data_IF_621811933892
#
_entry.id   IF_621811933892
#
_cell.length_a   1.000
_cell.length_b   1.000
_cell.length_c   1.000
_cell.angle_alpha   90.00
_cell.angle_beta   90.00
_cell.angle_gamma   90.00
#
_symmetry.space_group_name_H-M   'P 1'
#
loop_
_entity.id
_entity.type
_entity.pdbx_description
1 polymer ?
#
# COMPACT_ATOMS: atom_id res chain seq x y z
N UNK A 1 9.14 -0.10 16.21
CA UNK A 1 8.33 0.67 14.79
C UNK A 1 7.60 1.47 15.15
N UNK A 2 6.34 0.83 15.34
CA UNK A 2 4.80 1.83 15.70
C UNK A 2 5.28 2.95 16.75
N UNK A 3 6.03 1.81 18.75
CA UNK A 3 5.74 3.21 19.36
C UNK A 3 6.94 4.60 18.90
N UNK A 4 7.79 4.00 18.53
CA UNK A 4 8.58 5.29 17.95
C UNK A 4 8.13 6.53 16.78
N UNK A 5 6.78 5.52 15.92
CA UNK A 5 6.09 6.63 15.05
C UNK A 5 5.71 7.57 15.71
N UNK A 6 4.41 6.61 17.09
CA UNK A 6 3.81 7.39 17.54
C UNK A 6 4.68 8.65 18.47
N UNK A 7 5.42 8.24 19.32
CA UNK A 7 5.90 9.00 19.67
C UNK A 7 6.53 10.66 18.84
N UNK A 8 7.10 10.07 17.69
CA UNK A 8 7.43 11.17 16.60
C UNK A 8 6.09 12.39 15.97
N UNK A 9 5.45 11.59 15.90
CA UNK A 9 3.92 12.16 15.27
C UNK A 9 2.72 12.91 16.20
N UNK A 10 3.06 12.53 17.70
CA UNK A 10 2.89 13.47 18.80
C UNK A 10 3.53 14.68 18.89
N UNK A 11 4.67 14.43 19.05
CA UNK A 11 5.50 15.82 19.09
C UNK A 11 5.26 16.45 17.91
N UNK A 12 5.47 15.74 16.90
CA UNK A 12 5.75 17.25 15.15
C UNK A 12 3.48 17.40 15.08
N UNK A 13 2.78 16.64 15.35
CA UNK A 13 1.63 16.59 15.00
C UNK A 13 0.80 17.89 16.45
N UNK A 14 1.31 17.87 17.27
CA UNK A 14 0.44 17.97 18.69
C UNK A 14 -0.94 17.61 19.15
N UNK A 15 -1.41 16.56 18.23
CA UNK A 15 -2.12 15.60 18.23
C UNK A 15 -2.20 14.08 18.97
N UNK A 16 -2.34 13.75 19.51
CA UNK A 16 -2.95 11.90 20.23
C UNK A 16 -2.81 10.85 19.51
N UNK A 17 -2.26 10.36 19.14
CA UNK A 17 -2.24 8.93 18.28
C UNK A 17 -1.91 8.07 19.50
N UNK A 18 -3.12 6.94 19.64
CA UNK A 18 -2.68 5.39 20.26
C UNK A 18 -2.82 4.47 19.54
N UNK A 19 -2.28 3.06 19.83
CA UNK A 19 -2.42 1.81 19.15
C UNK A 19 -2.92 0.92 19.72
N UNK A 20 -3.47 -0.06 18.93
CA UNK A 20 -4.20 -0.84 19.00
C UNK A 20 -4.23 -2.18 18.46
N UNK A 21 -3.11 -2.68 19.06
CA UNK A 21 -2.59 -4.41 18.32
C UNK A 21 -3.42 -5.22 18.17
N UNK A 22 -3.40 -5.69 17.02
CA UNK A 22 -4.59 -6.64 16.40
C UNK A 22 -3.88 -8.09 16.10
N UNK A 23 -4.24 -9.12 15.94
CA UNK A 23 -3.93 -10.52 15.12
C UNK A 23 -4.01 -10.10 14.05
N UNK A 24 -3.07 -10.77 12.99
CA UNK A 24 -2.88 -10.21 11.39
C UNK A 24 -4.65 -10.65 11.17
N UNK A 25 -5.11 -11.69 11.11
CA UNK A 25 -6.27 -11.89 10.61
C UNK A 25 -7.41 -10.75 11.21
N UNK A 26 -7.56 -10.43 12.24
CA UNK A 26 -8.53 -9.36 12.78
C UNK A 26 -7.83 -7.92 12.03
N UNK A 27 -6.95 -7.53 11.61
CA UNK A 27 -6.43 -6.62 10.97
C UNK A 27 -7.10 -6.54 9.88
N UNK A 28 -6.68 -7.49 8.81
CA UNK A 28 -6.85 -7.87 7.83
C UNK A 28 -8.76 -7.70 7.31
N UNK A 29 -9.12 -8.51 8.39
CA UNK A 29 -10.84 -8.33 8.33
C UNK A 29 -11.18 -7.00 8.77
N UNK A 30 -10.57 -5.75 9.32
CA UNK A 30 -10.81 -4.50 9.51
C UNK A 30 -10.18 -3.84 8.62
N UNK A 31 -9.16 -4.03 8.37
CA UNK A 31 -8.95 -2.97 6.63
C UNK A 31 -9.76 -3.11 5.90
N UNK A 32 -10.64 -5.03 5.39
CA UNK A 32 -11.64 -5.12 4.17
C UNK A 32 -12.58 -4.51 4.77
N UNK A 33 -13.29 -4.61 6.08
CA UNK A 33 -14.61 -3.79 6.05
C UNK A 33 -14.28 -2.16 6.33
N UNK A 34 -12.98 -1.97 6.24
CA UNK A 34 -13.00 -0.41 6.36
C UNK A 34 -13.13 0.11 7.74
N UNK A 35 -12.80 -0.83 9.16
CA UNK A 35 -13.28 -0.46 10.28
C UNK A 35 -11.39 -0.44 10.71
N UNK A 36 -11.05 1.26 10.70
CA UNK A 36 -10.06 1.54 10.71
C UNK A 36 -9.84 3.14 10.50
N UNK A 37 -9.29 4.00 11.20
CA UNK A 37 -8.72 5.18 10.88
C UNK A 37 -7.36 5.64 10.35
N UNK A 38 -6.03 4.70 10.84
CA UNK A 38 -5.02 4.54 10.19
C UNK A 38 -4.59 2.64 10.35
N UNK A 39 -3.73 2.30 9.19
CA UNK A 39 -3.70 1.02 9.37
C UNK A 39 -2.39 0.64 9.20
N UNK A 40 -1.42 0.53 9.70
CA UNK A 40 0.28 -0.17 9.51
C UNK A 40 -0.43 -1.12 8.44
N UNK A 41 -0.20 -1.69 8.24
CA UNK A 41 -1.07 -2.86 6.88
C UNK A 41 0.06 -2.92 5.37
N UNK A 42 0.55 -4.63 5.08
CA UNK A 42 1.39 -4.94 4.33
C UNK A 42 0.58 -4.90 3.23
N UNK A 43 1.19 -4.57 1.92
CA UNK A 43 0.19 -4.79 0.82
C UNK A 43 1.42 -5.45 -0.73
N UNK A 44 1.10 -6.38 -1.23
CA UNK A 44 1.80 -6.99 -2.71
C UNK A 44 0.49 -7.03 -3.92
N UNK A 45 1.56 -6.63 -4.58
CA UNK A 45 1.20 -6.52 -5.94
C UNK A 45 0.49 -8.21 -6.46
N UNK A 46 -0.28 -8.09 -7.28
CA UNK A 46 -1.17 -9.23 -7.55
C UNK A 46 -0.24 -9.95 -8.09
N UNK A 47 -0.48 -11.05 -9.37
CA UNK A 47 -0.11 -11.83 -10.34
C UNK A 47 0.89 -11.23 -11.30
N UNK A 48 0.00 -9.83 -11.90
CA UNK A 48 0.33 -9.51 -12.67
C UNK A 48 1.75 -7.95 -12.38
N UNK A 49 2.09 -8.16 -11.18
CA UNK A 49 2.67 -7.11 -10.84
C UNK A 49 2.17 -5.56 -10.45
N UNK A 50 1.23 -5.20 -11.05
CA UNK A 50 0.68 -4.22 -10.98
C UNK A 50 0.00 -3.73 -9.63
N UNK A 51 1.23 -3.08 -8.45
CA UNK A 51 0.73 -2.55 -7.14
C UNK A 51 -0.60 -1.33 -7.06
N UNK A 52 -0.21 -0.70 -8.03
CA UNK A 52 -1.10 0.49 -8.20
C UNK A 52 -2.87 0.32 -8.50
N UNK A 53 -3.07 -1.17 -9.49
CA UNK A 53 -4.10 -1.05 -9.47
C UNK A 53 -5.09 -1.73 -7.90
N UNK A 54 -4.22 -1.79 -7.03
CA UNK A 54 -4.83 -2.42 -5.88
C UNK A 54 -5.61 -0.83 -5.34
N UNK A 55 -5.33 -0.20 -5.42
CA UNK A 55 -5.97 1.79 -5.06
C UNK A 55 -7.44 2.10 -6.54
N UNK A 56 -7.41 1.14 -7.57
CA UNK A 56 -8.88 1.28 -8.52
C UNK A 56 -9.94 1.74 -7.14
N UNK A 57 -10.78 2.82 -7.85
CA UNK A 57 -12.09 2.57 -7.21
C UNK A 57 -12.83 1.63 -7.27
N UNK A 58 -12.71 0.38 -8.29
CA UNK A 58 -13.87 -0.93 -8.47
C UNK A 58 -13.03 -1.83 -7.44
N UNK A 59 -11.74 -2.13 -7.06
CA UNK A 59 -11.48 -3.03 -6.23
C UNK A 59 -11.73 -3.29 -5.25
N UNK A 60 -12.48 -4.10 -5.09
CA UNK A 60 -13.15 -4.69 -3.42
C UNK A 60 -11.64 -4.94 -2.57
N UNK A 61 -10.72 -5.11 -3.24
CA UNK A 61 -9.33 -5.33 -1.91
C UNK A 61 -9.00 -4.10 -1.62
N UNK A 62 -9.23 -3.02 -2.61
CA UNK A 62 -8.55 -1.63 -1.49
C UNK A 62 -8.38 -1.63 -0.33
N UNK A 63 -6.88 -1.54 0.30
CA UNK A 63 -6.93 -1.23 1.59
C UNK A 63 -7.43 0.01 2.40
N UNK A 64 -7.61 1.32 1.24
CA UNK A 64 -7.78 2.35 1.76
C UNK A 64 -8.86 2.91 1.52
N UNK A 65 -9.83 1.82 0.64
CA UNK A 65 -10.85 2.24 0.22
C UNK A 65 -11.26 3.58 -0.40
N UNK A 66 -10.42 3.72 -1.24
CA UNK A 66 -10.28 5.11 -2.29
C UNK A 66 -11.18 4.81 -3.10
N UNK A 67 -12.31 5.82 -3.55
CA UNK A 67 -12.54 6.35 -4.66
C UNK A 67 -12.12 7.74 -5.30
N UNK A 68 -12.16 7.68 -6.57
CA UNK A 68 -11.23 8.31 -6.97
C UNK A 68 -11.31 8.18 -8.57
N UNK A 69 -12.44 9.31 -9.66
CA UNK A 69 -11.71 9.27 -10.80
C UNK A 69 -10.37 10.01 -11.60
N UNK A 70 -10.26 10.21 -10.72
CA UNK A 70 -8.60 11.30 -10.43
C UNK A 70 -7.37 9.91 -11.09
N UNK A 71 -7.66 9.55 -9.81
CA UNK A 71 -6.59 7.85 -9.70
C UNK A 71 -6.82 7.20 -10.29
N UNK A 72 -8.15 6.71 -10.77
CA UNK A 72 -8.86 5.33 -11.75
C UNK A 72 -8.24 6.30 -13.04
N UNK A 73 -8.43 7.49 -13.76
CA UNK A 73 -8.28 8.07 -14.98
C UNK A 73 -6.39 7.81 -15.57
N UNK A 74 -5.97 8.46 -14.15
CA UNK A 74 -4.35 7.87 -14.29
C UNK A 74 -3.84 6.23 -14.48
N UNK A 75 -4.36 5.41 -14.06
CA UNK A 75 -3.96 4.11 -14.54
C UNK A 75 -4.62 3.77 -15.30
N UNK A 76 -5.90 3.85 -15.68
CA UNK A 76 -6.34 3.43 -17.06
C UNK A 76 -5.41 4.38 -18.41
N UNK A 77 -5.09 5.75 -18.24
CA UNK A 77 -4.02 6.08 -19.26
C UNK A 77 -2.54 5.56 -19.17
N UNK A 78 -2.31 5.12 -17.73
CA UNK A 78 -1.20 4.17 -18.19
C UNK A 78 -1.02 3.22 -18.77
N UNK A 79 -2.52 2.37 -18.70
CA UNK A 79 -2.39 1.08 -19.47
C UNK A 79 -2.57 1.02 -20.81
N UNK A 80 -3.09 2.37 -21.56
CA UNK A 80 -3.70 2.58 -23.00
C UNK A 80 -2.54 3.74 -23.25
N UNK A 81 -1.30 4.11 -22.74
CA UNK A 81 -0.56 4.50 -23.42
C UNK A 81 1.27 3.47 -23.99
N UNK A 82 1.79 3.96 -24.20
CA UNK A 82 3.03 3.69 -24.58
C UNK A 82 4.52 3.39 -23.56
N UNK A 83 5.42 3.05 -23.45
CA UNK A 83 6.03 2.51 -22.30
C UNK A 83 6.53 4.07 -21.11
N UNK A 84 6.87 4.88 -22.09
CA UNK A 84 7.18 5.98 -21.59
C UNK A 84 6.48 6.93 -21.31
N UNK A 85 5.22 6.71 -21.60
CA UNK A 85 4.17 7.77 -21.26
C UNK A 85 3.38 6.69 -20.32
N UNK A 86 3.22 5.63 -20.32
CA UNK A 86 3.02 4.98 -19.40
C UNK A 86 3.29 4.97 -17.98
N UNK A 87 4.87 4.97 -17.84
CA UNK A 87 5.77 5.10 -16.58
C UNK A 87 5.20 6.91 -15.82
N UNK A 88 5.34 7.48 -16.87
CA UNK A 88 5.01 8.92 -16.14
C UNK A 88 3.27 9.05 -15.91
N UNK A 89 2.92 8.55 -16.14
CA UNK A 89 1.31 8.39 -15.42
C UNK A 89 1.22 7.55 -14.13
N UNK A 90 2.26 6.31 -14.23
CA UNK A 90 1.94 5.88 -12.39
C UNK A 90 3.15 6.33 -11.70
N UNK A 91 3.72 6.84 -12.22
CA UNK A 91 4.42 7.84 -11.64
C UNK A 91 3.55 9.38 -11.13
N UNK A 92 2.53 10.19 -11.65
CA UNK A 92 1.60 11.01 -11.41
C UNK A 92 0.67 10.34 -10.31
N UNK A 93 0.01 8.88 -10.37
CA UNK A 93 -0.57 8.05 -9.53
C UNK A 93 0.09 7.57 -7.87
N UNK A 94 1.50 7.39 -8.22
CA UNK A 94 2.20 7.63 -6.89
C UNK A 94 2.07 8.60 -6.07
N UNK A 95 2.38 9.42 -6.65
CA UNK A 95 2.11 10.95 -6.01
C UNK A 95 0.63 11.57 -5.69
N UNK A 96 -0.20 11.12 -6.23
CA UNK A 96 -1.71 11.34 -6.04
C UNK A 96 -1.95 10.61 -5.14
N UNK A 97 -1.47 9.41 -4.93
CA UNK A 97 -1.64 8.62 -3.07
C UNK A 97 -0.88 9.62 -2.59
N UNK A 98 0.31 9.57 -2.46
CA UNK A 98 1.26 10.60 -1.48
C UNK A 98 0.73 12.10 -0.99
N UNK A 99 0.63 12.88 -1.75
CA UNK A 99 -0.29 14.30 -1.85
C UNK A 99 -1.48 13.87 -0.87
N UNK A 100 -2.26 12.86 -1.49
CA UNK A 100 -3.50 12.69 -0.60
C UNK A 100 -3.25 12.11 0.97
N UNK A 101 -2.59 11.75 1.12
CA UNK A 101 -2.47 10.91 2.60
C UNK A 101 -2.95 9.74 2.28
N UNK A 102 -3.45 9.09 0.71
CA UNK A 102 -4.31 7.69 0.97
C UNK A 102 -2.96 6.20 1.47
N UNK A 103 -1.81 6.76 1.00
CA UNK A 103 -1.01 5.50 0.85
C UNK A 103 -0.02 6.19 1.54
N UNK A 104 0.80 6.12 2.77
CA UNK A 104 2.70 5.89 2.74
C UNK A 104 3.42 4.80 3.18
N UNK A 105 3.98 4.63 2.28
CA UNK A 105 5.15 3.63 2.33
C UNK A 105 6.37 4.07 3.55
N UNK A 106 6.18 2.83 4.55
CA UNK A 106 6.87 3.04 5.72
C UNK A 106 8.43 2.15 4.90
N UNK A 107 8.15 1.11 4.61
CA UNK A 107 9.40 0.09 4.37
C UNK A 107 9.10 -1.28 3.59
N UNK A 108 10.01 -1.89 2.72
CA UNK A 108 9.55 -2.64 2.05
C UNK A 108 9.99 -4.28 2.63
N UNK A 109 9.75 -5.12 2.32
CA UNK A 109 9.85 -6.20 3.14
C UNK A 109 10.88 -7.05 2.41
N UNK A 110 11.85 -7.63 3.08
CA UNK A 110 13.03 -8.82 2.16
C UNK A 110 12.04 -10.38 2.44
N UNK A 111 12.46 -11.25 1.77
CA UNK A 111 12.10 -12.65 1.84
C UNK A 111 13.17 -13.71 1.80
N UNK A 112 13.28 -13.90 2.81
CA UNK A 112 14.20 -14.52 3.41
C UNK A 112 13.92 -16.07 3.52
N UNK A 113 14.97 -17.56 2.16
CA UNK A 113 14.30 -18.23 2.64
C UNK A 113 15.56 -18.99 2.86
N UNK A 114 15.31 -20.16 3.39
CA UNK A 114 16.50 -21.13 4.35
C UNK A 114 16.34 -22.36 2.58
N UNK A 115 17.67 -23.17 2.81
CA UNK A 115 17.63 -24.16 1.71
C UNK A 115 18.41 -25.05 2.21
N UNK A 116 17.95 -26.24 2.14
CA UNK A 116 18.83 -27.57 2.74
C UNK A 116 20.38 -27.62 1.63
N UNK A 117 21.20 -28.30 2.44
CA UNK A 117 22.55 -28.59 1.50
C UNK A 117 22.13 -29.04 -0.63
N UNK A 118 22.33 -28.49 -1.48
CA UNK A 118 21.62 -29.50 -2.44
C UNK A 118 20.67 -28.86 -3.23
N UNK A 119 20.03 -28.11 -2.61
CA UNK A 119 18.71 -27.84 -3.02
C UNK A 119 19.02 -26.31 -4.30
N UNK A 120 19.04 -26.71 -5.43
CA UNK A 120 19.25 -25.47 -6.79
C UNK A 120 17.89 -24.99 -7.32
N UNK A 121 17.86 -23.76 -8.04
CA UNK A 121 17.07 -23.58 -9.25
C UNK A 121 15.86 -22.95 -8.13
N UNK A 122 15.81 -22.45 -7.15
CA UNK A 122 15.31 -21.59 -6.59
C UNK A 122 15.10 -19.83 -7.15
N UNK A 123 14.26 -19.66 -7.63
CA UNK A 123 14.49 -18.41 -8.53
C UNK A 123 12.94 -17.31 -7.66
#
# INVERSE_FOLDING_TARGET
MVNEMLAVWNQKTGSYFSMEPLAPDELAKRVTEGRYQIALYGISPGQDGALLSLFLSDNNKNPAHLKSDEFDGLIQKAEQSGEKEAAANYAKAERYLNDKCVFYPVYYKNSYFACAKGVTGIV
#
